data_IF_216653408719
#
_entry.id   IF_216653408719
#
_cell.length_a   1.000
_cell.length_b   1.000
_cell.length_c   1.000
_cell.angle_alpha   90.00
_cell.angle_beta   90.00
_cell.angle_gamma   90.00
#
_symmetry.space_group_name_H-M   'P 1'
#
loop_
_entity.id
_entity.type
_entity.pdbx_description
1 polymer ?
#
# COMPACT_ATOMS: atom_id res chain seq x y z
N UNK A 1 -12.07 -16.07 -8.43
CA UNK A 1 -10.98 -16.82 -7.24
C UNK A 1 -9.80 -16.28 -7.37
N UNK A 2 -9.81 -15.70 -5.70
CA UNK A 2 -8.28 -15.34 -5.57
C UNK A 2 -7.31 -16.72 -5.22
N UNK A 3 -6.22 -15.78 -5.94
CA UNK A 3 -4.92 -17.01 -6.31
C UNK A 3 -4.15 -16.95 -4.70
N UNK A 4 -3.45 -18.21 -4.33
CA UNK A 4 -2.61 -18.32 -3.66
C UNK A 4 -1.71 -17.26 -2.97
N UNK A 5 -0.81 -17.10 -4.47
CA UNK A 5 -0.42 -16.29 -4.77
C UNK A 5 -0.88 -14.58 -4.28
N UNK A 6 -2.25 -14.11 -4.23
CA UNK A 6 -2.64 -12.88 -4.06
C UNK A 6 -2.38 -13.10 -2.40
N UNK A 7 -2.96 -14.07 -2.12
CA UNK A 7 -2.48 -13.74 -0.77
C UNK A 7 -1.07 -13.72 0.19
N UNK A 8 0.03 -14.32 -0.61
CA UNK A 8 1.25 -14.27 -0.21
C UNK A 8 1.29 -12.78 -0.29
N UNK A 9 1.16 -12.70 -1.87
CA UNK A 9 1.60 -10.57 -2.04
C UNK A 9 0.80 -9.54 -1.06
N UNK A 10 -0.30 -9.76 -0.80
CA UNK A 10 -1.01 -8.95 0.14
C UNK A 10 -0.53 -8.86 1.61
N UNK A 11 -0.20 -10.35 2.12
CA UNK A 11 0.43 -10.25 3.63
C UNK A 11 2.20 -9.76 3.89
N UNK A 12 2.71 -9.63 2.82
CA UNK A 12 3.92 -9.23 2.53
C UNK A 12 3.66 -7.17 2.31
N UNK A 13 3.33 -7.47 1.47
CA UNK A 13 2.74 -5.78 1.45
C UNK A 13 2.41 -5.01 3.26
N UNK A 14 1.26 -5.99 3.77
CA UNK A 14 1.13 -5.93 4.94
C UNK A 14 2.38 -6.00 6.43
N UNK A 15 3.44 -6.61 5.86
CA UNK A 15 4.78 -6.65 6.66
C UNK A 15 5.49 -5.45 6.17
N UNK A 16 5.26 -4.46 5.04
CA UNK A 16 5.95 -3.57 5.37
C UNK A 16 5.91 -2.34 6.51
N UNK A 17 7.31 -1.50 6.31
CA UNK A 17 7.25 -0.79 7.59
C UNK A 17 5.80 -0.13 7.70
N UNK A 18 5.69 0.00 9.67
CA UNK A 18 4.77 0.92 9.77
C UNK A 18 4.34 2.38 9.06
N UNK A 19 4.99 2.92 8.92
CA UNK A 19 5.47 3.89 7.87
C UNK A 19 5.02 4.01 6.81
N UNK A 20 4.54 3.34 6.10
CA UNK A 20 4.61 3.08 4.40
C UNK A 20 3.07 2.71 4.84
N UNK A 21 2.59 1.65 5.92
CA UNK A 21 1.25 1.55 5.80
C UNK A 21 0.32 2.68 6.72
N UNK A 22 1.15 3.91 7.57
CA UNK A 22 0.15 4.73 8.15
C UNK A 22 0.24 5.81 6.92
N UNK A 23 1.20 5.92 5.79
CA UNK A 23 1.16 7.02 5.06
C UNK A 23 0.10 6.53 3.54
N UNK A 24 -0.28 5.10 3.94
CA UNK A 24 -0.88 4.78 2.97
C UNK A 24 -2.48 4.99 3.69
N UNK A 25 -2.60 4.35 4.79
CA UNK A 25 -3.59 5.36 5.33
C UNK A 25 -4.21 6.64 5.31
N UNK A 26 -3.55 7.55 5.72
CA UNK A 26 -3.36 8.56 5.71
C UNK A 26 -3.67 9.18 4.19
N UNK A 27 -3.30 8.27 2.88
CA UNK A 27 -3.69 8.95 2.01
C UNK A 27 -4.98 8.31 1.27
N UNK A 28 -5.53 7.26 2.07
CA UNK A 28 -7.12 6.81 1.57
C UNK A 28 -7.76 7.31 2.48
N UNK A 29 -8.01 7.80 3.73
CA UNK A 29 -8.59 8.08 4.22
C UNK A 29 -8.52 9.97 4.51
N UNK A 30 -7.35 10.68 4.19
CA UNK A 30 -7.15 12.03 4.50
C UNK A 30 -6.75 12.08 6.34
N UNK A 31 -6.46 11.26 6.90
CA UNK A 31 -5.70 11.20 8.23
C UNK A 31 -4.60 11.53 7.91
N UNK A 32 -3.92 12.29 9.55
CA UNK A 32 -2.72 13.18 9.58
C UNK A 32 -1.83 12.44 11.10
N UNK A 33 -2.16 10.44 10.92
CA UNK A 33 -0.99 10.41 11.44
C UNK A 33 0.25 10.30 11.46
N UNK A 34 0.86 10.75 12.50
CA UNK A 34 2.41 10.31 12.03
C UNK A 34 3.10 9.13 11.68
N UNK A 35 4.45 8.95 11.35
CA UNK A 35 5.31 8.44 10.97
C UNK A 35 5.57 6.79 12.04
N UNK A 36 5.68 7.67 13.39
CA UNK A 36 6.13 6.79 14.29
C UNK A 36 5.15 5.91 14.59
N UNK A 37 3.83 6.17 14.70
CA UNK A 37 2.19 5.69 14.66
C UNK A 37 2.50 4.28 14.31
N UNK A 38 2.59 3.36 15.86
CA UNK A 38 2.14 1.56 15.43
C UNK A 38 1.76 1.31 14.84
N UNK A 39 1.41 0.20 13.99
CA UNK A 39 0.29 -0.36 13.75
C UNK A 39 0.49 -1.62 13.92
N UNK A 40 -0.53 -2.36 14.90
CA UNK A 40 -1.20 -3.63 14.75
C UNK A 40 -2.09 -4.31 13.48
N UNK A 41 -1.44 -5.82 13.45
CA UNK A 41 -1.97 -6.15 12.10
C UNK A 41 -3.09 -7.56 12.44
N UNK A 42 -4.39 -7.66 12.52
CA UNK A 42 -5.17 -8.64 12.71
C UNK A 42 -5.56 -9.18 11.51
N UNK A 43 -4.88 -10.47 11.21
CA UNK A 43 -5.00 -11.11 10.11
C UNK A 43 -6.91 -12.12 10.74
N UNK A 44 -7.46 -12.46 9.44
CA UNK A 44 -8.91 -12.82 9.45
C UNK A 44 -9.04 -13.64 8.64
N UNK A 45 -9.03 -15.15 8.70
CA UNK A 45 -8.35 -16.67 8.21
C UNK A 45 -10.28 -16.92 7.77
N UNK A 46 -10.90 -16.09 7.25
CA UNK A 46 -12.24 -16.52 6.63
C UNK A 46 -12.27 -16.62 4.97
N UNK A 47 -13.14 -16.90 4.06
CA UNK A 47 -13.48 -17.15 3.07
C UNK A 47 -12.38 -16.05 1.67
N UNK A 48 -12.74 -14.70 2.46
CA UNK A 48 -11.82 -13.71 2.05
C UNK A 48 -10.46 -13.29 2.49
N UNK A 49 -9.08 -12.79 2.06
CA UNK A 49 -8.42 -12.29 2.25
C UNK A 49 -8.43 -11.19 3.08
N UNK A 50 -8.26 -10.62 4.40
CA UNK A 50 -8.82 -9.56 5.20
C UNK A 50 -7.72 -9.38 6.33
N UNK A 51 -7.50 -8.00 6.38
CA UNK A 51 -6.49 -7.96 7.59
C UNK A 51 -7.13 -6.62 8.12
N UNK A 52 -7.18 -6.37 9.36
CA UNK A 52 -7.32 -5.35 10.05
C UNK A 52 -6.09 -4.62 10.62
N UNK A 53 -5.98 -3.89 10.29
CA UNK A 53 -5.05 -2.83 10.42
C UNK A 53 -5.16 -1.89 11.78
N UNK A 54 -4.78 -1.94 13.08
CA UNK A 54 -5.03 -0.62 13.98
C UNK A 54 -4.04 0.16 13.99
N UNK A 55 -4.33 1.74 13.99
CA UNK A 55 -3.01 2.96 14.49
C UNK A 55 -3.24 3.57 15.99
N UNK A 56 -2.78 3.64 16.21
CA UNK A 56 -2.33 3.89 17.95
C UNK A 56 -3.21 2.89 18.62
N UNK A 57 -3.16 1.93 18.58
CA UNK A 57 -4.38 1.08 19.08
C UNK A 57 -5.91 1.86 19.01
N UNK A 58 -6.38 2.35 18.79
CA UNK A 58 -7.48 3.07 18.71
C UNK A 58 -8.24 3.07 17.46
N UNK A 59 -7.60 3.19 16.07
CA UNK A 59 -8.59 3.56 14.78
C UNK A 59 -8.13 2.20 14.01
N UNK A 60 -9.50 1.85 13.78
CA UNK A 60 -9.45 0.42 12.88
C UNK A 60 -9.91 0.76 11.47
N UNK A 61 -8.62 0.01 10.76
CA UNK A 61 -8.87 -0.26 9.18
C UNK A 61 -8.89 -1.22 8.63
N UNK A 62 -10.12 -2.08 7.96
CA UNK A 62 -9.80 -3.17 7.16
C UNK A 62 -9.61 -3.03 5.92
N UNK A 63 -8.59 -3.71 5.09
CA UNK A 63 -8.33 -4.38 3.98
C UNK A 63 -9.04 -5.54 3.64
N UNK A 64 -9.20 -5.56 2.53
CA UNK A 64 -9.54 -7.07 1.90
C UNK A 64 -9.90 -7.00 0.28
N UNK A 65 -9.18 -8.02 -0.47
CA UNK A 65 -9.09 -8.34 -1.57
C UNK A 65 -9.79 -9.26 -2.36
N UNK A 66 -11.00 -8.65 -3.29
CA UNK A 66 -11.51 -9.31 -4.34
C UNK A 66 -11.37 -8.99 -5.90
N UNK A 67 -12.24 -10.19 -6.25
CA UNK A 67 -12.45 -10.08 -8.05
C UNK A 67 -13.55 -9.82 -8.77
N UNK A 68 -13.85 -8.80 -9.21
CA UNK A 68 -15.32 -8.72 -9.53
C UNK A 68 -15.01 -8.35 -11.05
N UNK A 69 -15.82 -8.88 -12.10
CA UNK A 69 -15.59 -8.97 -13.68
C UNK A 69 -14.57 -9.09 -13.79
N UNK A 70 -13.67 -9.49 -14.01
CA UNK A 70 -12.26 -9.88 -14.32
C UNK A 70 -11.29 -9.18 -13.96
N UNK A 71 -11.68 -7.89 -13.16
CA UNK A 71 -10.83 -7.15 -12.41
C UNK A 71 -10.90 -7.13 -11.12
N UNK A 72 -9.09 -6.77 -10.46
CA UNK A 72 -8.68 -6.87 -9.34
C UNK A 72 -8.96 -5.72 -8.17
N UNK A 73 -9.78 -5.79 -7.36
CA UNK A 73 -10.04 -5.07 -6.32
C UNK A 73 -9.91 -5.20 -5.27
N UNK A 74 -9.36 -3.79 -4.57
CA UNK A 74 -8.76 -3.56 -3.25
C UNK A 74 -9.99 -3.34 -2.44
N UNK A 75 -10.72 -3.45 -1.43
CA UNK A 75 -11.56 -2.87 -0.60
C UNK A 75 -10.76 -2.46 0.75
N UNK A 76 -11.23 -1.02 1.30
CA UNK A 76 -10.13 -0.29 1.94
C UNK A 76 -11.26 0.46 3.21
N UNK A 77 -11.75 -0.50 4.09
CA UNK A 77 -12.71 0.40 4.90
C UNK A 77 -12.27 1.08 6.25
N UNK A 78 -12.69 2.13 6.75
CA UNK A 78 -12.19 2.48 8.19
C UNK A 78 -13.56 2.09 9.02
N UNK A 79 -12.90 1.18 9.85
CA UNK A 79 -13.97 0.16 11.17
C UNK A 79 -13.69 1.47 12.24
N UNK A 80 -13.68 2.54 12.08
CA UNK A 80 -13.86 3.36 13.61
C UNK A 80 -12.97 3.33 14.31
N UNK A 81 -12.78 3.89 15.27
CA UNK A 81 -12.09 4.21 16.63
C UNK A 81 -12.77 2.88 17.60
N UNK A 82 -12.43 2.08 18.55
CA UNK A 82 -12.29 1.19 19.52
C UNK A 82 -13.60 1.76 20.44
N UNK A 83 -12.90 3.33 21.14
CA UNK A 83 -13.66 3.62 22.36
C UNK A 83 -15.65 4.18 21.77
N UNK A 84 -15.09 4.53 20.25
CA UNK A 84 -16.75 5.16 20.00
C UNK A 84 -17.65 4.11 20.36
N UNK A 85 -17.37 2.56 19.71
CA UNK A 85 -17.72 1.73 20.15
C UNK A 85 -18.01 1.00 21.22
N UNK A 86 -17.19 0.73 22.09
CA UNK A 86 -16.93 0.22 23.34
C UNK A 86 -18.35 1.31 24.16
N UNK A 87 -18.12 3.09 24.05
CA UNK A 87 -18.70 3.58 24.62
C UNK A 87 -19.69 4.03 24.42
N UNK A 88 -20.55 3.43 23.08
CA UNK A 88 -21.94 3.78 22.52
C UNK A 88 -22.25 2.39 22.57
N UNK A 89 -22.12 1.01 22.74
CA UNK A 89 -22.49 -0.50 22.83
C UNK A 89 -23.66 -0.28 24.24
N UNK A 90 -24.25 0.74 24.29
CA UNK A 90 -25.36 0.46 25.10
C UNK A 90 -26.63 0.57 24.40
N UNK A 91 -27.01 0.06 22.63
CA UNK A 91 -28.12 -0.49 22.00
C UNK A 91 -27.61 -0.78 21.07
N UNK A 92 -28.31 -1.37 20.08
CA UNK A 92 -28.11 -2.26 18.65
C UNK A 92 -27.78 -1.23 17.90
N UNK A 93 -26.83 -0.80 17.19
CA UNK A 93 -26.31 0.19 16.34
C UNK A 93 -27.05 -0.49 15.01
N UNK A 94 -27.51 0.65 14.10
CA UNK A 94 -28.41 0.53 12.97
C UNK A 94 -27.55 0.56 11.87
N UNK A 95 -26.89 0.00 11.12
CA UNK A 95 -25.92 0.51 10.10
C UNK A 95 -27.08 0.43 8.84
N UNK A 96 -26.85 1.96 7.83
CA UNK A 96 -27.61 2.05 6.74
C UNK A 96 -26.23 2.07 6.05
N UNK A 97 -26.65 1.14 4.77
CA UNK A 97 -25.24 0.77 3.63
C UNK A 97 -26.12 1.45 2.56
N UNK A 98 -25.12 2.44 2.29
CA UNK A 98 -25.25 3.07 0.74
C UNK A 98 -25.26 2.58 -0.33
N UNK A 99 -26.28 2.32 -1.00
CA UNK A 99 -26.26 1.83 -2.41
C UNK A 99 -24.89 1.87 -2.85
N UNK A 100 -23.83 0.53 -2.67
CA UNK A 100 -22.68 0.14 -3.79
C UNK A 100 -22.93 0.75 -5.09
N UNK A 101 -23.27 1.72 -5.89
CA UNK A 101 -23.04 2.12 -7.33
C UNK A 101 -21.60 1.48 -7.81
N UNK A 102 -21.06 0.24 -8.28
CA UNK A 102 -20.30 0.16 -8.70
C UNK A 102 -19.91 0.78 -10.12
N UNK A 103 -18.58 1.42 -9.84
CA UNK A 103 -18.03 1.95 -11.34
C UNK A 103 -17.26 1.09 -12.24
N UNK A 104 -17.54 0.62 -13.16
CA UNK A 104 -16.37 -0.10 -13.77
C UNK A 104 -15.50 1.72 -14.34
N UNK A 105 -14.62 1.99 -13.59
CA UNK A 105 -13.35 2.78 -14.39
C UNK A 105 -12.08 2.31 -13.91
N UNK A 106 -10.90 3.29 -14.92
CA UNK A 106 -9.79 2.58 -14.68
C UNK A 106 -8.67 3.03 -13.68
N UNK A 107 -8.58 2.19 -13.02
CA UNK A 107 -7.39 2.50 -11.84
C UNK A 107 -8.04 3.66 -11.02
N UNK A 108 -9.44 3.88 -10.91
CA UNK A 108 -10.12 4.60 -9.95
C UNK A 108 -10.30 4.29 -8.56
N UNK A 109 -9.85 5.31 -7.47
CA UNK A 109 -10.48 5.20 -5.93
C UNK A 109 -12.06 5.75 -6.01
N UNK A 110 -12.79 4.87 -5.41
CA UNK A 110 -14.10 4.90 -5.00
C UNK A 110 -14.03 5.17 -3.71
N UNK A 111 -15.27 6.39 -3.35
CA UNK A 111 -15.45 6.85 -2.42
C UNK A 111 -17.30 6.45 -1.50
N UNK A 112 -17.29 5.77 -0.99
CA UNK A 112 -18.46 5.43 -0.35
C UNK A 112 -18.31 5.34 0.90
N UNK A 113 -19.15 5.28 1.77
CA UNK A 113 -19.90 5.50 3.57
C UNK A 113 -20.62 4.81 3.64
N UNK A 114 -20.18 3.84 4.79
CA UNK A 114 -21.30 3.59 6.38
C UNK A 114 -21.68 4.67 7.13
N UNK A 115 -23.15 4.72 7.26
CA UNK A 115 -23.41 5.29 8.01
C UNK A 115 -23.82 4.52 9.64
N UNK A 116 -23.55 4.81 10.40
CA UNK A 116 -23.86 4.29 11.47
C UNK A 116 -24.53 5.03 12.46
N UNK A 117 -26.05 4.36 12.95
CA UNK A 117 -26.82 5.46 13.90
C UNK A 117 -26.92 4.69 15.22
N UNK A 118 -26.48 5.46 15.88
CA UNK A 118 -26.69 5.12 17.65
C UNK A 118 -27.83 5.38 18.21
N UNK A 119 -28.79 4.86 18.60
CA UNK A 119 -29.86 5.32 19.24
C UNK A 119 -29.79 6.66 20.02
N UNK A 120 -30.71 7.53 19.66
CA UNK A 120 -30.63 8.94 20.54
C UNK A 120 -29.45 9.37 20.48
N UNK A 121 -28.51 9.09 19.49
CA UNK A 121 -27.14 10.06 19.59
C UNK A 121 -27.13 10.25 17.67
N UNK A 122 -25.52 10.70 17.63
CA UNK A 122 -24.98 11.51 16.78
C UNK A 122 -24.74 10.04 15.56
N UNK A 123 -25.28 10.52 14.17
CA UNK A 123 -24.64 9.43 13.36
C UNK A 123 -22.99 9.94 13.03
N UNK A 124 -22.03 8.44 12.63
CA UNK A 124 -20.65 8.44 12.40
C UNK A 124 -21.20 7.73 11.39
N UNK A 125 -20.48 8.74 10.13
CA UNK A 125 -19.78 8.44 8.84
C UNK A 125 -18.81 7.76 8.79
N UNK A 126 -18.62 6.64 8.12
CA UNK A 126 -17.56 5.74 7.87
C UNK A 126 -17.02 5.46 6.81
N UNK A 127 -15.65 6.14 6.13
CA UNK A 127 -15.39 5.96 4.55
C UNK A 127 -14.92 4.41 4.14
N UNK A 128 -15.29 4.10 3.11
CA UNK A 128 -14.99 3.37 2.18
C UNK A 128 -14.39 3.53 0.96
N UNK A 129 -13.12 2.60 0.93
CA UNK A 129 -12.12 2.92 -0.52
C UNK A 129 -12.57 1.71 -1.15
N UNK A 130 -12.93 1.87 -2.70
CA UNK A 130 -12.93 0.81 -3.73
C UNK A 130 -11.84 1.11 -4.28
N UNK A 131 -10.67 0.17 -4.41
CA UNK A 131 -9.72 0.60 -5.60
C UNK A 131 -9.55 -0.66 -6.48
N UNK A 132 -9.91 -0.42 -7.84
CA UNK A 132 -10.07 -0.73 -9.09
C UNK A 132 -8.94 -1.42 -9.87
N UNK A 133 -7.88 -1.83 -9.95
CA UNK A 133 -7.31 -2.12 -10.70
C UNK A 133 -7.54 -2.65 -12.25
N UNK A 134 -7.00 -2.04 -13.40
CA UNK A 134 -7.38 -1.85 -14.82
C UNK A 134 -6.93 -1.32 -15.86
N UNK A 135 -5.75 -0.63 -15.52
CA UNK A 135 -4.57 -0.13 -15.78
C UNK A 135 -3.51 -0.39 -15.37
N UNK A 136 -2.33 -0.38 -16.43
CA UNK A 136 -0.90 -1.06 -15.96
C UNK A 136 -0.21 0.81 -15.50
N UNK A 137 -1.02 1.48 -15.15
CA UNK A 137 -0.17 2.92 -14.58
C UNK A 137 0.49 2.62 -13.54
N UNK A 138 1.50 2.61 -13.11
CA UNK A 138 2.80 2.05 -11.73
C UNK A 138 2.03 4.18 -11.22
N UNK A 139 2.51 4.87 -12.53
CA UNK A 139 2.47 6.65 -11.52
C UNK A 139 0.87 6.67 -11.29
N UNK A 140 -0.11 6.77 -12.13
CA UNK A 140 -1.37 7.20 -11.08
C UNK A 140 -1.30 6.04 -10.06
N UNK A 141 -1.06 5.09 -9.99
CA UNK A 141 -0.74 4.31 -8.62
C UNK A 141 0.33 5.11 -7.71
N UNK A 142 0.49 5.24 -8.08
CA UNK A 142 1.29 6.31 -6.79
C UNK A 142 0.61 7.62 -6.45
N UNK A 143 0.16 8.06 -7.75
CA UNK A 143 -0.40 9.23 -7.26
C UNK A 143 -1.47 9.37 -6.44
N UNK A 144 -2.33 8.27 -6.43
CA UNK A 144 -3.39 7.86 -5.66
C UNK A 144 -2.94 7.42 -4.44
N UNK A 145 -1.71 7.45 -3.98
CA UNK A 145 -1.89 6.90 -2.99
C UNK A 145 -1.24 5.51 -2.46
N UNK A 146 -1.85 4.90 -3.74
CA UNK A 146 -1.83 3.32 -3.60
C UNK A 146 -0.87 2.23 -4.07
N UNK A 147 0.52 3.29 -3.74
CA UNK A 147 1.84 2.44 -4.66
C UNK A 147 2.24 0.96 -4.06
N UNK A 148 1.78 0.73 -2.55
CA UNK A 148 1.39 -0.85 -2.11
C UNK A 148 1.49 -1.77 -2.90
N UNK A 149 0.40 -1.29 -3.88
CA UNK A 149 -0.68 -2.27 -4.51
C UNK A 149 0.11 -2.40 -5.98
N UNK A 150 1.49 -1.97 -6.09
CA UNK A 150 2.19 -2.22 -7.48
C UNK A 150 2.33 -3.34 -8.26
N UNK A 151 2.72 -4.70 -7.44
CA UNK A 151 2.89 -5.88 -7.80
C UNK A 151 1.53 -6.41 -8.47
N UNK A 152 0.53 -6.05 -8.30
CA UNK A 152 -0.97 -6.02 -8.43
C UNK A 152 -1.13 -5.92 -10.07
N UNK A 153 -0.27 -5.00 -10.66
CA UNK A 153 -0.89 -3.95 -12.00
C UNK A 153 0.18 -5.19 -12.92
N UNK A 154 0.59 -6.09 -12.67
CA UNK A 154 0.83 -7.37 -13.63
C UNK A 154 0.13 -8.07 -14.50
N UNK A 155 -1.26 -8.33 -13.12
CA UNK A 155 -2.87 -9.29 -14.01
C UNK A 155 -3.10 -8.07 -14.91
N UNK A 156 -3.12 -6.62 -15.10
CA UNK A 156 -3.40 -5.56 -16.28
C UNK A 156 -2.62 -5.99 -17.70
N UNK A 157 -1.65 -6.24 -17.68
CA UNK A 157 -0.65 -6.32 -18.17
C UNK A 157 -0.95 -8.05 -19.17
N UNK A 158 -0.98 -9.12 -18.16
CA UNK A 158 -1.53 -10.31 -18.18
C UNK A 158 -2.98 -10.15 -19.31
N UNK A 159 -3.74 -9.26 -18.92
CA UNK A 159 -4.95 -8.96 -19.18
C UNK A 159 -5.21 -8.44 -20.72
N UNK A 160 -3.87 -7.56 -21.14
CA UNK A 160 -3.65 -6.59 -22.38
C UNK A 160 -4.23 -8.04 -23.88
N UNK A 161 -5.26 -7.34 -24.33
CA UNK A 161 -5.60 -7.76 -25.75
C UNK A 161 -4.35 -7.06 -27.23
N UNK A 162 -3.48 -7.52 -27.20
CA UNK A 162 -2.45 -7.26 -27.90
C UNK A 162 -1.77 -8.13 -28.42
N UNK A 163 -0.80 -7.76 -29.75
CA UNK A 163 0.12 -8.58 -30.06
C UNK A 163 0.82 -9.55 -29.49
N UNK A 164 1.68 -10.08 -28.99
CA UNK A 164 3.25 -10.71 -28.19
C UNK A 164 3.80 -9.63 -28.16
N UNK A 165 4.32 -9.11 -29.09
CA UNK A 165 5.36 -8.22 -29.61
C UNK A 165 5.33 -6.91 -28.92
N UNK A 166 4.06 -6.48 -28.61
CA UNK A 166 3.54 -5.11 -28.15
C UNK A 166 3.65 -5.34 -26.63
N UNK A 167 2.98 -6.48 -26.34
CA UNK A 167 2.59 -6.53 -24.77
C UNK A 167 3.94 -7.08 -23.74
N UNK A 168 5.07 -7.58 -24.91
CA UNK A 168 6.62 -7.61 -24.27
C UNK A 168 7.18 -5.97 -23.89
N UNK A 169 6.82 -5.24 -25.26
CA UNK A 169 7.48 -3.81 -25.10
C UNK A 169 6.91 -3.19 -24.16
N UNK A 170 5.59 -3.18 -23.85
CA UNK A 170 4.49 -2.77 -22.63
C UNK A 170 5.31 -3.15 -21.31
N UNK A 171 5.53 -4.63 -21.45
CA UNK A 171 6.58 -4.83 -20.15
C UNK A 171 7.05 -4.42 -19.38
N UNK A 172 8.47 -4.88 -20.74
CA UNK A 172 9.92 -4.20 -20.34
C UNK A 172 9.63 -2.25 -20.30
N UNK A 173 8.91 -1.73 -20.76
CA UNK A 173 8.73 -0.39 -20.24
C UNK A 173 8.59 -0.39 -18.67
N UNK A 174 7.44 -1.65 -18.47
CA UNK A 174 6.83 -1.55 -16.95
C UNK A 174 8.30 -1.79 -15.93
N UNK A 175 8.84 -2.55 -16.07
CA UNK A 175 9.52 -3.14 -15.24
C UNK A 175 10.80 -2.01 -15.38
N UNK A 176 11.46 -2.12 -16.41
CA UNK A 176 12.71 -1.15 -16.60
C UNK A 176 12.45 0.73 -16.12
N UNK A 177 11.31 1.39 -16.44
CA UNK A 177 11.12 2.51 -16.49
C UNK A 177 10.13 2.66 -15.19
N UNK A 178 8.68 2.54 -15.43
CA UNK A 178 7.43 2.65 -14.86
C UNK A 178 7.46 2.11 -13.36
N UNK A 179 7.93 1.12 -12.84
CA UNK A 179 8.00 0.76 -11.38
C UNK A 179 9.25 1.56 -10.95
N UNK A 180 10.25 1.76 -11.59
CA UNK A 180 11.26 2.07 -10.68
C UNK A 180 11.03 3.78 -10.80
N UNK A 181 10.54 4.55 -11.48
CA UNK A 181 10.43 5.73 -11.27
C UNK A 181 9.27 5.75 -10.21
N UNK A 182 8.24 5.08 -10.27
CA UNK A 182 7.17 5.18 -9.33
C UNK A 182 7.82 5.06 -7.74
N UNK A 183 8.81 4.18 -7.26
CA UNK A 183 8.89 3.50 -6.38
C UNK A 183 10.21 4.89 -5.64
N UNK A 184 11.18 5.15 -6.51
CA UNK A 184 11.71 6.39 -6.69
C UNK A 184 10.75 7.54 -5.98
N UNK A 185 10.11 8.28 -6.79
CA UNK A 185 9.11 9.18 -6.83
C UNK A 185 8.71 8.87 -4.79
N UNK A 186 8.27 7.31 -4.57
CA UNK A 186 7.59 7.36 -3.54
C UNK A 186 8.34 7.62 -2.16
N UNK A 187 9.40 7.03 -2.45
CA UNK A 187 10.82 7.18 -1.78
C UNK A 187 10.96 8.29 -1.52
N UNK A 188 10.97 9.22 -2.14
CA UNK A 188 11.52 11.07 -2.15
C UNK A 188 10.22 11.68 -1.72
N UNK A 189 9.36 11.37 -1.84
CA UNK A 189 7.69 11.60 -1.08
C UNK A 189 7.98 11.34 0.10
N UNK A 190 8.96 10.23 1.11
CA UNK A 190 9.27 9.96 2.85
C UNK A 190 7.68 8.31 2.39
N UNK A 191 7.24 8.39 1.35
CA UNK A 191 5.95 7.22 1.43
C UNK A 191 6.34 6.05 1.71
N UNK A 192 7.27 6.01 1.48
CA UNK A 192 8.15 4.19 1.35
C UNK A 192 9.82 4.49 1.97
N UNK A 193 10.08 4.05 3.19
CA UNK A 193 11.26 3.68 3.35
C UNK A 193 12.30 3.16 2.10
N UNK A 194 13.74 3.01 2.40
CA UNK A 194 15.02 2.34 1.60
C UNK A 194 14.39 0.65 1.57
N UNK A 195 14.16 0.65 2.39
CA UNK A 195 14.15 -1.33 2.80
C UNK A 195 12.54 -1.65 2.21
N UNK A 196 11.79 -0.45 2.16
CA UNK A 196 10.09 -0.83 1.63
C UNK A 196 10.44 -0.77 0.06
N UNK A 197 11.10 0.06 -0.51
CA UNK A 197 11.11 0.41 -1.94
C UNK A 197 12.40 -1.15 -2.72
N UNK A 198 12.72 -1.56 -1.73
CA UNK A 198 13.88 -3.10 -2.49
C UNK A 198 13.05 -4.24 -1.76
N UNK A 199 12.06 -4.04 -0.94
CA UNK A 199 10.88 -5.40 -0.30
C UNK A 199 9.83 -5.19 -2.05
N UNK A 200 9.44 -3.79 -2.29
CA UNK A 200 8.31 -4.15 -3.48
C UNK A 200 9.20 -4.29 -4.79
N UNK A 201 10.13 -3.73 -4.71
CA UNK A 201 11.06 -4.81 -6.23
C UNK A 201 10.81 -5.86 -5.96
N UNK A 202 11.35 -6.71 -5.11
CA UNK A 202 11.11 -8.10 -4.96
C UNK A 202 9.54 -8.46 -4.77
N UNK A 203 8.69 -7.86 -4.72
CA UNK A 203 7.26 -8.46 -5.26
C UNK A 203 6.76 -8.24 -6.60
N UNK A 204 7.43 -7.15 -6.94
CA UNK A 204 7.23 -6.97 -8.73
C UNK A 204 8.01 -7.97 -9.38
N UNK A 205 9.10 -8.13 -8.80
CA UNK A 205 9.92 -9.44 -9.85
C UNK A 205 9.16 -11.08 -9.48
N UNK A 206 8.63 -10.79 -8.19
CA UNK A 206 7.77 -12.26 -8.14
C UNK A 206 6.43 -12.35 -8.74
N UNK A 207 5.94 -11.66 -9.06
CA UNK A 207 4.69 -10.93 -9.90
C UNK A 207 4.81 -11.38 -11.43
N UNK A 208 5.88 -10.75 -12.05
CA UNK A 208 6.74 -10.78 -13.18
C UNK A 208 6.75 -12.03 -13.56
N UNK A 209 7.44 -13.13 -12.72
CA UNK A 209 7.53 -14.49 -13.07
C UNK A 209 6.53 -15.08 -12.66
N UNK A 210 5.70 -14.73 -11.71
CA UNK A 210 4.72 -16.22 -11.78
C UNK A 210 3.51 -15.78 -13.02
N UNK A 211 3.58 -14.35 -12.93
CA UNK A 211 2.49 -14.20 -14.26
C UNK A 211 2.79 -14.43 -15.76
N UNK A 212 3.87 -13.94 -15.89
CA UNK A 212 4.58 -13.79 -17.27
C UNK A 212 5.27 -15.00 -17.88
N UNK A 213 5.53 -16.06 -16.61
CA UNK A 213 6.65 -17.02 -17.24
C UNK A 213 5.73 -18.06 -18.33
N UNK A 214 4.69 -17.77 -18.72
CA UNK A 214 3.96 -18.80 -19.52
C UNK A 214 3.89 -18.11 -21.07
N UNK A 215 4.36 -16.71 -21.09
CA UNK A 215 4.24 -16.12 -22.13
C UNK A 215 5.39 -16.59 -23.10
N UNK A 216 5.44 -17.01 -24.51
CA UNK A 216 6.79 -17.21 -24.99
C UNK A 216 7.76 -16.47 -25.29
N UNK A 217 7.58 -15.19 -25.16
CA UNK A 217 8.46 -13.86 -25.14
C UNK A 217 9.14 -14.01 -23.55
N UNK A 218 8.57 -14.41 -22.62
CA UNK A 218 9.53 -14.96 -21.70
C UNK A 218 10.29 -15.90 -21.32
N UNK A 219 10.16 -16.72 -22.16
CA UNK A 219 10.77 -17.76 -22.42
C UNK A 219 12.49 -17.63 -23.20
N UNK A 220 12.43 -16.33 -23.06
CA UNK A 220 13.91 -15.59 -24.14
C UNK A 220 14.69 -15.29 -22.71
N UNK A 221 15.39 -15.81 -23.02
CA UNK A 221 16.90 -15.91 -21.64
C UNK A 221 17.48 -14.44 -21.44
N UNK A 222 17.16 -13.39 -22.60
CA UNK A 222 17.70 -11.57 -22.11
C UNK A 222 16.16 -11.19 -21.75
N UNK A 223 15.29 -11.64 -21.90
CA UNK A 223 13.95 -11.16 -20.97
C UNK A 223 13.99 -11.25 -20.15
N UNK A 224 14.51 -12.65 -19.33
CA UNK A 224 14.37 -13.79 -17.79
C UNK A 224 15.88 -12.21 -17.03
N UNK A 225 16.65 -12.39 -17.75
CA UNK A 225 18.28 -11.47 -17.26
C UNK A 225 17.72 -9.93 -17.32
N UNK A 226 16.97 -9.41 -17.92
CA UNK A 226 16.46 -8.06 -18.54
C UNK A 226 15.42 -7.32 -16.96
N UNK A 227 14.71 -9.03 -16.57
CA UNK A 227 13.19 -8.76 -15.73
C UNK A 227 14.31 -8.93 -14.10
N UNK A 228 15.12 -9.76 -14.22
CA UNK A 228 15.63 -10.16 -12.82
C UNK A 228 16.47 -8.81 -12.45
N UNK A 229 17.37 -8.52 -13.60
CA UNK A 229 18.37 -7.45 -13.08
C UNK A 229 17.42 -6.08 -12.58
N UNK A 230 16.52 -5.74 -13.65
CA UNK A 230 15.74 -4.49 -13.66
C UNK A 230 14.89 -4.39 -12.22
N UNK A 231 14.59 -5.45 -11.24
CA UNK A 231 13.81 -5.76 -10.09
C UNK A 231 14.97 -6.26 -8.90
N UNK A 232 16.38 -6.25 -9.15
CA UNK A 232 16.97 -6.94 -7.96
C UNK A 232 17.04 -5.50 -7.02
N UNK A 233 17.13 -6.22 -6.14
CA UNK A 233 17.47 -5.56 -4.56
C UNK A 233 18.70 -4.60 -4.84
N UNK A 234 18.58 -3.59 -4.75
CA UNK A 234 20.33 -2.53 -4.68
C UNK A 234 20.51 -2.33 -3.37
N UNK A 235 21.38 -3.24 -3.17
CA UNK A 235 21.87 -3.45 -1.49
C UNK A 235 22.66 -2.58 -1.34
N UNK A 236 24.01 -2.06 -2.40
CA UNK A 236 24.84 -0.61 -2.06
C UNK A 236 23.88 0.86 -1.90
N UNK A 237 22.78 0.40 -2.42
CA UNK A 237 22.02 1.77 -2.13
C UNK A 237 21.28 1.71 -0.59
N UNK A 238 20.98 0.27 -0.27
CA UNK A 238 20.31 -0.02 1.44
C UNK A 238 21.72 0.40 2.62
N UNK A 239 23.43 0.37 1.40
CA UNK A 239 24.79 0.62 2.62
C UNK A 239 24.49 2.07 3.02
N UNK A 240 24.46 2.67 1.62
CA UNK A 240 24.92 4.37 1.43
C UNK A 240 23.03 5.18 2.56
N UNK A 241 22.47 4.89 2.40
CA UNK A 241 21.10 5.03 3.21
C UNK A 241 21.82 4.79 4.59
N UNK A 242 21.62 3.29 5.16
CA UNK A 242 22.60 3.50 6.46
C UNK A 242 23.55 4.31 6.95
N UNK A 243 24.75 4.46 5.78
CA UNK A 243 25.81 5.12 6.49
C UNK A 243 25.42 6.75 6.51
N UNK A 244 24.56 7.06 5.68
CA UNK A 244 24.02 8.31 5.71
C UNK A 244 23.20 8.60 7.12
N UNK A 245 22.43 7.97 7.81
CA UNK A 245 21.70 7.53 9.01
C UNK A 245 22.41 7.80 10.19
N UNK A 246 23.36 7.04 10.16
CA UNK A 246 24.32 6.47 11.32
C UNK A 246 25.43 8.46 11.27
N UNK A 247 25.91 8.67 10.24
CA UNK A 247 26.43 9.89 10.38
C UNK A 247 25.72 11.19 10.78
N UNK A 248 24.23 10.94 10.35
CA UNK A 248 23.37 12.04 11.44
C UNK A 248 23.03 11.42 12.49
N UNK A 249 23.14 10.36 13.17
CA UNK A 249 22.87 10.27 14.80
C UNK A 249 23.95 10.58 15.19
N UNK A 250 25.06 10.31 14.59
CA UNK A 250 26.73 11.37 15.09
C UNK A 250 26.47 12.54 15.04
N UNK A 251 26.74 12.96 14.20
CA UNK A 251 26.10 14.84 14.30
C UNK A 251 25.37 15.51 15.71
N UNK A 252 24.02 14.62 15.09
CA UNK A 252 22.90 14.85 16.64
C UNK A 252 23.77 14.53 18.03
N UNK A 253 24.80 13.90 17.99
CA UNK A 253 25.15 13.11 19.51
C UNK A 253 26.82 14.28 19.69
N UNK A 254 27.19 15.20 18.59
CA UNK A 254 27.91 15.66 18.56
C UNK A 254 28.17 17.45 19.20
N UNK A 255 26.77 17.83 18.97
CA UNK A 255 25.81 19.05 19.21
C UNK A 255 25.87 19.18 20.72
N UNK A 256 27.13 20.08 21.41
CA UNK A 256 26.71 20.31 22.63
C UNK A 256 25.18 20.89 22.76
N UNK A 257 24.28 20.42 23.92
CA UNK A 257 22.96 21.25 24.54
C UNK A 257 23.79 22.37 25.54
N UNK A 258 23.33 23.67 24.50
CA UNK A 258 23.70 24.68 25.57
C UNK A 258 22.86 25.06 26.38
N UNK A 259 23.47 24.26 27.72
CA UNK A 259 22.33 24.66 29.03
C UNK A 259 22.66 26.25 29.17
N UNK A 260 21.24 26.45 29.56
CA UNK A 260 21.23 28.44 29.84
C UNK A 260 21.35 28.11 31.30
N UNK A 261 22.87 29.13 31.43
CA UNK A 261 23.09 29.49 32.84
C UNK A 261 21.80 29.95 33.48
N UNK A 262 21.59 29.88 34.32
CA UNK A 262 20.84 30.35 35.38
C UNK A 262 20.99 31.90 35.56
N UNK A 263 20.28 32.86 35.64
CA UNK A 263 20.32 34.06 35.77
C UNK A 263 20.17 34.46 37.31
N UNK A 264 21.73 34.21 37.34
CA UNK A 264 21.36 34.55 39.44
C UNK A 264 22.87 36.02 39.33
N UNK A 265 22.02 36.68 39.66
CA UNK A 265 22.90 37.87 40.14
C UNK A 265 22.26 39.75 39.39
N UNK A 266 20.83 39.94 39.86
CA UNK A 266 21.07 41.53 39.45
C UNK A 266 19.94 41.83 40.85
#
# INVERSE_FOLDING_TARGET
MIQKEDRWIMEEIFRLSDQALVRMINGLFGTEYQDEEKIWKEWRDQEALSVCLKVGGMNRYEFSLRRLDGCLQICAENRGNIFVYEKMAVGDVMQIREPQILYFGKNHREEYSRTLEFPGKERVELPIRVITLEDCSARKLEENGMILFLPFLFYCICELEVSDRKKERIWKEFICHDIVEALDRSFKKGSLTAFDVQRMKQLCRHMAWKMLVREKWMQELENQEEMLSSLEADVKFLERVHEMEMNKKEQQYATPRCVPVPDSEL
#
